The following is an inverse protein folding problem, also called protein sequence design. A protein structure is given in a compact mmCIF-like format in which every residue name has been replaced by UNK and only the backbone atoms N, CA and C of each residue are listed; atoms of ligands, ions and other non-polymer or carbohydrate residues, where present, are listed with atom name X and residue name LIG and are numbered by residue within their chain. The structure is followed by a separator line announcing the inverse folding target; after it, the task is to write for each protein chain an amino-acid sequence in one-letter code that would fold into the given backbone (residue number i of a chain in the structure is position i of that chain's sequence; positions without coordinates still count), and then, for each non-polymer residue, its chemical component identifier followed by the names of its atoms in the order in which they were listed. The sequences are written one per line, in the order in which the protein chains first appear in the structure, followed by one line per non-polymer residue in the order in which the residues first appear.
data_IF_302669524632
#
_entry.id   IF_302669524632
#
_cell.length_a   1.000
_cell.length_b   1.000
_cell.length_c   1.000
_cell.angle_alpha   90.00
_cell.angle_beta   90.00
_cell.angle_gamma   90.00
#
_symmetry.space_group_name_H-M   'P 1'
#
loop_
_entity.id
_entity.type
_entity.pdbx_description
1 polymer ?
#
# COMPACT_ATOMS: atom_id res chain seq x y z
N UNK A 1 -4.89 18.92 7.98
CA UNK A 1 -6.01 19.42 8.38
C UNK A 1 -7.24 18.77 8.43
N UNK A 2 -8.39 18.79 9.01
CA UNK A 2 -9.54 18.09 8.44
C UNK A 2 -9.81 16.71 8.09
N UNK A 3 -10.02 15.78 9.54
CA UNK A 3 -10.56 14.38 9.60
C UNK A 3 -11.90 14.66 9.66
N UNK A 4 -12.91 14.48 8.55
CA UNK A 4 -14.03 14.40 8.56
C UNK A 4 -14.99 13.32 9.11
N UNK A 5 -14.68 13.27 10.56
CA UNK A 5 -15.92 11.89 10.70
C UNK A 5 -17.44 12.42 10.06
N UNK A 6 -17.88 11.62 9.52
CA UNK A 6 -19.04 11.46 9.04
C UNK A 6 -19.62 10.85 9.92
N UNK A 7 -20.04 11.30 10.96
CA UNK A 7 -21.02 10.52 11.60
C UNK A 7 -22.35 10.76 11.49
N UNK A 8 -23.32 9.66 10.88
CA UNK A 8 -24.57 9.74 10.45
C UNK A 8 -25.60 9.47 11.58
N UNK A 9 -26.53 11.01 11.70
CA UNK A 9 -27.09 10.82 12.94
C UNK A 9 -28.62 10.07 11.96
N UNK A 10 -28.91 9.01 12.31
CA UNK A 10 -29.76 8.36 11.56
C UNK A 10 -31.04 8.70 13.09
N UNK A 11 -31.86 9.49 12.59
CA UNK A 11 -33.02 9.95 13.75
C UNK A 11 -34.24 8.36 13.56
N UNK A 12 -34.22 8.14 14.66
CA UNK A 12 -35.30 7.21 14.57
C UNK A 12 -36.60 8.08 14.82
N UNK A 13 -37.42 7.78 14.33
CA UNK A 13 -39.06 8.01 14.14
C UNK A 13 -39.32 6.66 14.21
N UNK A 14 -40.11 6.20 15.28
CA UNK A 14 -40.71 5.20 15.31
C UNK A 14 -41.91 5.50 14.84
N UNK A 15 -42.53 5.05 13.92
CA UNK A 15 -43.75 4.72 13.55
C UNK A 15 -44.32 3.19 13.55
N UNK A 16 -44.74 2.60 14.89
CA UNK A 16 -45.53 1.29 15.11
C UNK A 16 -47.08 1.40 13.93
N UNK A 17 -46.69 0.27 13.06
CA UNK A 17 -47.82 -0.17 12.76
C UNK A 17 -47.67 -2.13 12.31
N UNK A 18 -48.23 -2.89 13.23
CA UNK A 18 -48.39 -4.25 13.09
C UNK A 18 -49.20 -4.42 11.79
N UNK A 19 -48.45 -5.37 10.89
CA UNK A 19 -49.36 -6.34 10.14
C UNK A 19 -47.41 -7.15 9.21
N UNK A 20 -47.77 -8.54 9.02
CA UNK A 20 -46.73 -9.33 8.28
C UNK A 20 -45.96 -9.10 6.95
N UNK A 21 -45.00 -8.10 7.38
CA UNK A 21 -43.83 -7.88 6.18
C UNK A 21 -42.58 -7.88 6.74
N UNK A 22 -42.28 -8.89 7.52
CA UNK A 22 -41.02 -9.08 8.60
C UNK A 22 -40.03 -9.65 7.54
N UNK A 23 -39.95 -9.82 6.23
CA UNK A 23 -39.29 -10.55 5.46
C UNK A 23 -38.61 -9.26 3.99
N UNK A 24 -39.70 -8.45 3.58
CA UNK A 24 -39.19 -7.53 2.78
C UNK A 24 -38.33 -6.44 3.38
N UNK A 25 -38.79 -6.29 4.03
CA UNK A 25 -38.15 -5.04 4.70
C UNK A 25 -36.46 -5.26 5.26
N UNK A 26 -35.63 -6.35 5.67
CA UNK A 26 -34.82 -7.01 5.75
C UNK A 26 -33.94 -7.06 4.52
N UNK A 27 -34.40 -8.08 3.63
CA UNK A 27 -34.07 -7.85 2.11
C UNK A 27 -33.52 -6.60 1.54
N UNK A 28 -34.92 -5.29 1.76
CA UNK A 28 -34.52 -4.17 1.03
C UNK A 28 -33.41 -3.41 1.70
N UNK A 29 -33.16 -3.58 2.90
CA UNK A 29 -32.05 -3.09 3.76
C UNK A 29 -30.81 -2.79 3.47
N UNK A 30 -30.35 -4.56 3.45
CA UNK A 30 -29.75 -5.36 3.10
C UNK A 30 -29.04 -5.02 1.83
N UNK A 31 -30.09 -4.95 0.59
CA UNK A 31 -29.88 -4.52 -0.31
C UNK A 31 -29.16 -3.25 -0.70
N UNK A 32 -29.57 -2.08 0.27
CA UNK A 32 -29.06 -0.43 0.14
C UNK A 32 -28.02 -0.77 1.12
N UNK A 33 -27.73 -2.01 2.09
CA UNK A 33 -26.59 -1.61 2.87
C UNK A 33 -25.41 -2.64 1.79
N UNK A 34 -25.44 -3.25 0.52
CA UNK A 34 -24.59 -3.44 -0.26
C UNK A 34 -24.62 -2.94 -1.04
N UNK A 35 -25.84 -1.95 -1.60
CA UNK A 35 -25.25 -1.03 -2.71
C UNK A 35 -25.04 0.73 -1.64
N UNK A 36 -24.30 0.60 -0.55
CA UNK A 36 -23.67 1.78 0.19
C UNK A 36 -22.39 1.25 0.09
N UNK A 37 -21.91 -0.46 0.12
CA UNK A 37 -20.19 -0.17 0.38
C UNK A 37 -19.60 -0.31 -1.05
N UNK A 38 -18.70 1.28 -0.72
CA UNK A 38 -17.69 1.18 -1.94
C UNK A 38 -16.95 0.13 -2.16
N UNK A 39 -17.60 -1.07 -3.62
CA UNK A 39 -16.54 -1.66 -3.85
C UNK A 39 -15.60 -1.29 -4.56
N UNK A 40 -14.39 -1.98 -3.76
CA UNK A 40 -13.41 -1.72 -3.77
C UNK A 40 -12.47 -2.47 -5.45
N UNK A 41 -11.54 -3.17 -6.40
CA UNK A 41 -11.03 -3.21 -7.31
C UNK A 41 -9.87 -3.77 -6.41
N UNK A 42 -9.45 -5.46 -7.17
CA UNK A 42 -8.45 -6.28 -7.17
C UNK A 42 -7.53 -6.07 -7.44
N UNK A 43 -7.58 -5.62 -8.68
CA UNK A 43 -6.58 -5.53 -9.44
C UNK A 43 -6.43 -5.05 -10.82
N UNK A 44 -5.99 -4.03 -11.58
CA UNK A 44 -6.02 -3.29 -12.53
C UNK A 44 -5.87 -4.34 -13.87
N UNK A 45 -6.87 -4.82 -14.78
CA UNK A 45 -6.52 -5.85 -15.51
C UNK A 45 -5.54 -5.12 -17.02
N UNK A 46 -6.38 -3.86 -17.47
CA UNK A 46 -5.53 -3.29 -18.22
C UNK A 46 -5.59 -1.27 -18.09
N UNK A 47 -4.11 -0.91 -18.38
CA UNK A 47 -4.58 0.67 -18.39
C UNK A 47 -4.18 1.04 -20.12
N UNK A 48 -4.99 2.00 -20.35
CA UNK A 48 -5.07 2.52 -21.87
C UNK A 48 -5.20 4.15 -21.54
N UNK A 49 -3.88 4.51 -22.35
CA UNK A 49 -3.73 5.80 -22.34
C UNK A 49 -3.46 6.69 -23.62
N UNK A 50 -4.71 7.61 -24.04
CA UNK A 50 -5.11 7.80 -25.17
C UNK A 50 -4.05 8.66 -25.73
N UNK A 51 -3.55 9.38 -24.71
CA UNK A 51 -2.51 10.60 -25.31
C UNK A 51 -1.49 10.98 -24.44
N UNK A 52 -0.63 10.38 -25.12
CA UNK A 52 1.00 11.09 -24.28
C UNK A 52 1.50 11.66 -25.21
N UNK A 53 2.66 12.70 -24.83
CA UNK A 53 3.50 13.34 -25.30
C UNK A 53 2.49 14.59 -26.28
N UNK A 54 1.52 15.05 -25.69
CA UNK A 54 0.59 16.13 -26.72
C UNK A 54 -0.21 14.80 -27.68
N UNK A 55 -0.88 14.26 -27.49
CA UNK A 55 -1.42 13.19 -28.36
C UNK A 55 -0.39 12.09 -29.26
N UNK A 56 0.69 12.14 -29.11
CA UNK A 56 1.28 11.67 -30.29
C UNK A 56 1.44 10.13 -30.36
N UNK A 57 0.98 9.85 -28.93
CA UNK A 57 1.42 8.13 -28.63
C UNK A 57 0.06 7.65 -27.55
N UNK A 58 -0.40 6.41 -28.18
CA UNK A 58 -1.79 5.85 -27.45
C UNK A 58 -1.00 4.81 -27.03
N UNK A 59 -1.13 4.14 -25.79
CA UNK A 59 -0.72 3.22 -24.91
C UNK A 59 -1.69 1.95 -24.87
N UNK A 60 -1.47 0.90 -24.82
CA UNK A 60 -2.69 -0.26 -24.32
C UNK A 60 -1.65 -1.05 -23.67
N UNK A 61 -1.78 -1.33 -22.25
CA UNK A 61 -0.88 -2.48 -21.52
C UNK A 61 -2.05 -2.84 -20.56
N UNK A 62 -1.81 -4.32 -21.29
CA UNK A 62 -2.60 -5.68 -19.85
C UNK A 62 -1.30 -5.60 -19.41
N UNK A 63 -2.22 -5.90 -18.18
CA UNK A 63 -1.60 -6.34 -16.94
C UNK A 63 -1.67 -7.73 -16.23
N UNK A 64 -1.05 -7.92 -15.60
CA UNK A 64 -0.95 -9.78 -15.05
C UNK A 64 -1.63 -9.12 -13.44
N UNK A 65 -1.78 -10.54 -13.06
CA UNK A 65 -2.53 -9.82 -11.58
C UNK A 65 -2.00 -9.56 -10.57
N UNK A 66 -0.48 -10.07 -10.69
CA UNK A 66 0.60 -9.53 -9.36
C UNK A 66 1.77 -8.92 -9.82
N UNK A 67 2.22 -9.01 -11.34
CA UNK A 67 3.48 -8.44 -11.34
C UNK A 67 4.12 -7.77 -12.90
N UNK A 68 3.76 -6.90 -12.72
CA UNK A 68 3.67 -6.09 -13.79
C UNK A 68 5.24 -5.50 -13.91
N UNK A 69 6.22 -4.94 -14.76
CA UNK A 69 7.27 -4.25 -14.97
C UNK A 69 7.38 -3.81 -16.01
N UNK A 70 7.42 -2.47 -16.05
CA UNK A 70 8.00 -1.57 -17.31
C UNK A 70 9.91 -1.36 -17.26
N UNK A 71 10.28 -1.89 -18.43
CA UNK A 71 11.68 -1.56 -18.44
C UNK A 71 12.06 -1.06 -19.65
N UNK A 72 13.29 -0.02 -20.40
CA UNK A 72 13.60 0.69 -21.01
C UNK A 72 14.67 1.38 -20.86
N UNK A 73 14.90 1.98 -21.46
CA UNK A 73 16.18 3.25 -21.88
C UNK A 73 15.32 4.38 -20.72
N UNK A 74 16.46 5.45 -20.17
CA UNK A 74 16.25 6.92 -19.59
C UNK A 74 15.11 7.86 -20.69
N UNK A 75 14.47 8.16 -20.18
CA UNK A 75 13.63 8.74 -20.85
C UNK A 75 12.45 8.29 -22.05
N UNK A 76 12.68 7.10 -22.17
CA UNK A 76 11.50 6.23 -23.04
C UNK A 76 10.14 6.61 -22.40
N UNK A 77 9.77 7.65 -21.31
CA UNK A 77 8.65 7.83 -20.37
C UNK A 77 8.00 6.51 -19.35
N UNK A 78 8.60 5.95 -18.86
CA UNK A 78 8.02 4.92 -17.87
C UNK A 78 7.56 5.83 -16.69
N UNK A 79 8.38 6.90 -15.89
CA UNK A 79 7.77 7.55 -14.99
C UNK A 79 6.38 8.09 -15.16
N UNK A 80 6.93 8.71 -16.59
CA UNK A 80 5.36 9.39 -17.37
C UNK A 80 3.87 8.35 -17.37
N UNK A 81 4.27 7.00 -17.58
CA UNK A 81 3.23 6.40 -17.30
C UNK A 81 2.66 6.60 -15.99
N UNK A 82 3.13 6.14 -15.11
CA UNK A 82 2.95 5.59 -13.93
C UNK A 82 2.20 6.80 -12.98
N UNK A 83 3.01 7.95 -13.66
CA UNK A 83 2.46 9.56 -12.96
C UNK A 83 1.40 9.88 -13.28
N UNK A 84 1.07 9.41 -14.77
CA UNK A 84 -0.25 9.80 -15.72
C UNK A 84 -1.58 8.96 -15.08
N UNK A 85 -1.28 7.84 -14.95
CA UNK A 85 -2.42 6.30 -14.14
C UNK A 85 -2.80 7.23 -12.74
N UNK A 86 -1.54 7.14 -11.92
CA UNK A 86 -1.72 7.66 -10.41
C UNK A 86 -2.62 9.20 -10.03
N UNK A 87 -2.06 9.66 -11.46
CA UNK A 87 -2.64 11.14 -11.17
C UNK A 87 -4.42 11.25 -12.00
N UNK A 88 -4.97 10.26 -12.40
CA UNK A 88 -6.27 9.87 -12.76
C UNK A 88 -6.86 9.60 -11.85
N UNK A 89 -6.51 8.99 -10.75
CA UNK A 89 -7.33 8.79 -9.44
C UNK A 89 -7.78 9.67 -8.85
N UNK A 90 -8.89 10.13 -8.05
CA UNK A 90 -9.63 10.85 -7.40
C UNK A 90 -8.68 10.90 -5.79
N UNK A 91 -8.85 11.65 -5.01
CA UNK A 91 -8.79 11.44 -3.66
C UNK A 91 -9.47 10.24 -2.52
N UNK A 92 -8.64 9.36 -2.41
CA UNK A 92 -9.42 7.91 -1.74
C UNK A 92 -9.52 6.97 -2.95
N UNK A 93 -8.97 6.82 -3.82
CA UNK A 93 -9.01 5.96 -4.60
C UNK A 93 -10.00 5.70 -5.65
N UNK A 94 -11.18 6.41 -6.02
CA UNK A 94 -12.02 6.37 -7.20
C UNK A 94 -11.49 6.62 -8.23
N UNK A 95 -11.61 5.83 -9.52
CA UNK A 95 -11.34 5.99 -10.60
C UNK A 95 -12.41 6.26 -11.31
N UNK A 96 -12.16 6.86 -12.61
CA UNK A 96 -13.71 7.04 -13.19
C UNK A 96 -13.81 5.85 -14.41
N UNK A 97 -15.08 5.61 -14.63
CA UNK A 97 -15.48 4.79 -15.41
C UNK A 97 -15.38 4.74 -17.29
N UNK A 98 -14.88 6.41 -17.24
CA UNK A 98 -14.79 6.80 -18.27
C UNK A 98 -13.62 7.63 -18.00
N UNK A 99 -13.31 7.75 -20.23
CA UNK A 99 -11.62 8.38 -20.44
C UNK A 99 -11.75 9.67 -19.72
N UNK A 100 -10.89 10.00 -18.19
CA UNK A 100 -10.72 10.70 -17.57
C UNK A 100 -9.27 11.24 -17.58
N UNK A 101 -8.50 12.32 -18.17
CA UNK A 101 -7.01 12.57 -18.17
C UNK A 101 -6.89 12.24 -19.34
N UNK A 102 -7.65 11.83 -20.31
CA UNK A 102 -6.87 10.57 -21.09
C UNK A 102 -6.27 9.48 -20.71
N UNK A 103 -6.86 8.81 -19.66
CA UNK A 103 -6.71 6.81 -18.88
C UNK A 103 -7.69 6.55 -18.50
N UNK A 104 -7.89 5.30 -19.38
CA UNK A 104 -9.14 4.36 -18.98
C UNK A 104 -8.53 3.01 -18.49
N UNK A 105 -9.30 2.38 -16.89
CA UNK A 105 -8.62 1.46 -16.42
C UNK A 105 -9.49 0.57 -16.82
N UNK A 106 -9.47 -0.71 -16.81
CA UNK A 106 -10.05 -2.15 -16.50
C UNK A 106 -9.52 -2.96 -15.91
N UNK A 107 -10.67 -2.89 -14.66
CA UNK A 107 -10.30 -3.53 -13.53
C UNK A 107 -11.04 -5.35 -12.88
N UNK A 108 -10.63 -5.57 -11.93
CA UNK A 108 -11.49 -6.76 -11.26
C UNK A 108 -12.16 -6.58 -10.02
N UNK A 109 -13.35 -6.47 -9.70
CA UNK A 109 -14.16 -6.52 -10.53
C UNK A 109 -14.47 -5.89 -11.42
N UNK A 110 -15.31 -5.73 -12.47
CA UNK A 110 -15.43 -5.12 -13.61
C UNK A 110 -16.45 -3.55 -13.26
N UNK A 111 -17.29 -3.86 -12.36
CA UNK A 111 -18.45 -2.90 -11.62
C UNK A 111 -17.37 -2.45 -10.27
N UNK A 112 -16.75 -2.42 -9.67
CA UNK A 112 -15.85 -1.64 -8.90
C UNK A 112 -15.70 -0.41 -9.48
N UNK A 113 -15.50 0.73 -8.38
CA UNK A 113 -15.57 2.36 -8.33
C UNK A 113 -14.14 2.60 -8.03
N UNK A 114 -13.94 1.79 -6.94
CA UNK A 114 -12.52 2.44 -5.97
C UNK A 114 -11.57 1.30 -6.17
N UNK A 115 -10.08 1.84 -6.22
CA UNK A 115 -9.16 1.51 -6.27
C UNK A 115 -8.24 1.27 -4.60
N UNK A 116 -8.20 0.35 -4.21
CA UNK A 116 -6.32 0.81 -3.12
C UNK A 116 -5.41 1.03 -3.94
N UNK A 117 -4.37 1.90 -3.66
CA UNK A 117 -3.17 1.96 -4.15
C UNK A 117 -2.03 2.97 -3.07
N UNK A 118 -1.07 2.34 -3.08
CA UNK A 118 -0.34 3.48 -2.84
C UNK A 118 0.77 3.66 -3.79
N UNK A 119 1.89 4.85 -3.99
CA UNK A 119 2.86 4.85 -4.52
C UNK A 119 4.31 5.28 -3.99
N UNK A 120 5.18 4.58 -3.82
CA UNK A 120 6.23 4.67 -4.25
C UNK A 120 7.27 5.28 -5.00
N UNK A 121 8.31 6.08 -4.39
CA UNK A 121 8.82 7.03 -5.38
C UNK A 121 10.49 6.97 -5.20
N UNK A 122 11.58 6.35 -6.04
CA UNK A 122 13.15 6.44 -5.91
C UNK A 122 13.88 7.35 -4.96
N UNK A 123 13.13 9.09 -5.27
CA UNK A 123 14.11 9.46 -5.07
C UNK A 123 14.03 10.31 -3.30
N UNK A 124 15.18 10.23 -2.49
CA UNK A 124 15.25 10.95 -1.27
C UNK A 124 15.71 12.40 -1.37
N UNK A 125 14.88 13.40 -1.78
CA UNK A 125 14.82 14.80 -2.28
C UNK A 125 14.52 15.60 -0.98
N UNK A 126 15.45 16.53 -0.38
CA UNK A 126 15.75 17.19 0.65
C UNK A 126 13.81 17.82 0.62
N UNK A 127 13.22 18.24 1.87
CA UNK A 127 11.77 18.79 2.12
C UNK A 127 12.33 19.71 1.89
N UNK A 128 11.39 20.34 0.70
CA UNK A 128 11.65 21.84 0.51
C UNK A 128 10.68 22.78 1.81
N UNK A 129 11.78 23.51 2.37
CA UNK A 129 11.31 24.09 3.93
C UNK A 129 9.96 24.50 3.71
N UNK A 130 8.81 23.75 3.66
CA UNK A 130 7.29 24.62 3.96
C UNK A 130 7.20 24.40 5.79
N UNK A 131 6.59 25.62 6.60
CA UNK A 131 6.99 26.05 7.26
C UNK A 131 5.89 25.14 8.25
N UNK A 132 5.44 24.25 7.73
CA UNK A 132 4.67 22.86 8.21
C UNK A 132 5.65 22.11 8.60
N UNK A 133 6.77 21.89 8.31
CA UNK A 133 7.49 20.52 8.52
C UNK A 133 8.46 21.03 9.55
N UNK A 134 9.08 22.67 9.63
CA UNK A 134 10.34 23.01 10.65
C UNK A 134 9.40 22.79 12.10
N UNK A 135 7.98 22.85 11.96
CA UNK A 135 7.36 22.86 13.00
C UNK A 135 6.71 21.88 13.89
N UNK A 136 7.19 20.11 12.96
CA UNK A 136 6.83 18.81 13.63
C UNK A 136 8.06 18.01 14.38
N UNK A 137 9.55 18.12 13.63
CA UNK A 137 10.45 17.49 14.37
C UNK A 137 11.65 18.20 13.83
N UNK A 138 12.52 18.69 14.57
CA UNK A 138 14.14 19.17 13.47
C UNK A 138 14.95 18.16 12.99
N UNK A 139 14.34 16.72 13.18
CA UNK A 139 14.95 16.13 12.62
C UNK A 139 14.83 15.34 11.33
N UNK A 140 13.22 15.28 10.22
CA UNK A 140 12.72 15.38 9.06
C UNK A 140 13.65 16.52 8.13
N UNK A 141 14.56 15.78 7.46
CA UNK A 141 15.25 16.57 6.70
C UNK A 141 14.98 16.15 5.30
N UNK A 142 14.30 15.03 4.99
CA UNK A 142 14.01 14.50 3.60
C UNK A 142 12.90 13.49 3.38
N UNK A 143 12.39 13.55 1.89
CA UNK A 143 11.53 12.82 1.54
C UNK A 143 11.30 11.44 1.70
N UNK A 144 11.83 10.79 2.69
CA UNK A 144 11.97 9.80 3.01
C UNK A 144 11.47 9.45 4.36
N UNK A 145 12.18 10.23 5.23
CA UNK A 145 12.09 10.33 6.46
C UNK A 145 10.08 10.70 6.89
N UNK A 146 9.71 11.52 6.06
CA UNK A 146 8.12 12.30 5.85
C UNK A 146 7.68 11.17 5.65
N UNK A 147 8.32 10.26 4.61
CA UNK A 147 6.72 9.30 4.52
C UNK A 147 7.53 8.23 5.54
N UNK A 148 8.06 8.01 6.22
CA UNK A 148 8.83 7.19 7.48
C UNK A 148 7.56 7.65 8.77
N UNK A 149 7.90 8.52 8.81
CA UNK A 149 7.06 9.49 10.15
C UNK A 149 5.33 9.25 9.83
N UNK A 150 5.08 9.39 8.72
CA UNK A 150 3.78 8.99 8.02
C UNK A 150 3.24 7.01 8.35
N UNK A 151 4.35 6.14 7.77
CA UNK A 151 3.97 5.54 8.21
C UNK A 151 4.12 4.74 9.67
N UNK A 152 5.23 5.18 10.43
CA UNK A 152 4.92 5.22 11.83
C UNK A 152 3.52 5.27 12.61
N UNK A 153 2.73 6.18 12.04
CA UNK A 153 1.62 6.52 12.43
C UNK A 153 0.25 5.44 12.11
N UNK A 154 0.65 4.83 10.46
CA UNK A 154 -0.43 3.83 9.78
C UNK A 154 -0.02 2.79 10.87
N UNK A 155 1.33 2.39 11.13
CA UNK A 155 1.58 1.28 11.70
C UNK A 155 1.29 0.93 13.08
N UNK A 156 0.88 2.54 13.87
CA UNK A 156 0.24 1.98 15.38
C UNK A 156 -1.42 2.24 15.33
N UNK A 157 -1.76 2.45 13.68
CA UNK A 157 -2.99 2.06 13.88
C UNK A 157 -3.53 0.47 13.04
N UNK A 158 -2.22 -0.10 12.27
CA UNK A 158 -2.23 -1.30 12.42
C UNK A 158 -1.81 -2.30 13.20
N UNK A 159 -0.96 -1.73 14.15
CA UNK A 159 -1.49 -2.96 15.37
C UNK A 159 -2.09 -2.75 16.41
N UNK A 160 -3.11 -1.48 16.67
CA UNK A 160 -4.30 -1.72 17.01
C UNK A 160 -5.03 -2.36 16.24
N UNK A 161 -5.50 -2.61 15.06
CA UNK A 161 -6.60 -3.03 14.78
C UNK A 161 -6.12 -4.77 14.99
N UNK A 162 -4.65 -5.16 15.03
CA UNK A 162 -4.39 -6.60 14.89
C UNK A 162 -4.67 -6.81 16.62
N UNK A 163 -4.45 -5.80 17.35
CA UNK A 163 -4.29 -6.08 18.79
C UNK A 163 -5.76 -6.52 19.09
N UNK A 164 -6.69 -5.65 19.02
CA UNK A 164 -8.51 -5.56 18.42
C UNK A 164 -8.98 -7.32 18.20
N UNK A 165 -8.23 -7.23 17.16
CA UNK A 165 -8.82 -8.82 16.19
C UNK A 165 -8.17 -10.21 17.26
N UNK A 166 -7.39 -10.03 17.63
CA UNK A 166 -6.58 -11.02 18.70
C UNK A 166 -7.37 -11.09 19.94
N UNK A 167 -7.66 -9.86 20.25
CA UNK A 167 -8.43 -10.07 21.24
C UNK A 167 -9.86 -10.77 21.45
N UNK A 168 -10.60 -10.00 20.48
CA UNK A 168 -11.89 -10.49 19.42
C UNK A 168 -12.31 -12.03 19.54
N UNK A 169 -10.89 -12.51 19.08
CA UNK A 169 -10.33 -14.21 18.23
C UNK A 169 -10.83 -14.58 19.55
N UNK A 170 -9.88 -14.36 20.54
CA UNK A 170 -9.62 -15.29 21.70
C UNK A 170 -10.78 -14.79 22.81
N UNK A 171 -11.82 -14.34 22.63
CA UNK A 171 -12.78 -13.46 23.55
C UNK A 171 -14.02 -15.19 22.73
N UNK A 172 -14.37 -15.17 21.43
CA UNK A 172 -14.97 -15.97 20.70
C UNK A 172 -15.03 -17.42 21.60
N UNK A 173 -13.94 -17.81 22.09
CA UNK A 173 -14.32 -18.85 22.84
C UNK A 173 -14.32 -20.15 21.90
N UNK A 174 -13.86 -19.87 20.36
CA UNK A 174 -13.65 -21.11 19.48
C UNK A 174 -12.19 -21.74 19.97
N UNK A 175 -12.33 -23.44 19.15
CA UNK A 175 -11.63 -24.21 20.20
C UNK A 175 -9.90 -24.18 19.39
N UNK A 176 -10.10 -23.44 18.17
CA UNK A 176 -8.98 -22.93 17.51
C UNK A 176 -8.66 -21.36 17.45
N UNK A 177 -9.41 -20.72 18.39
CA UNK A 177 -8.86 -19.17 18.82
C UNK A 177 -7.65 -19.00 18.99
N UNK A 178 -6.53 -19.88 19.53
CA UNK A 178 -5.25 -19.67 19.70
C UNK A 178 -4.55 -19.51 18.33
N UNK A 179 -4.87 -20.88 17.54
CA UNK A 179 -4.07 -20.35 16.54
C UNK A 179 -4.36 -19.61 15.52
N UNK A 180 -6.06 -19.07 15.53
CA UNK A 180 -6.08 -17.98 14.89
C UNK A 180 -5.68 -16.86 15.37
N UNK A 181 -5.54 -16.24 16.71
CA UNK A 181 -4.47 -14.98 16.73
C UNK A 181 -3.11 -15.20 16.55
N UNK A 182 -2.03 -16.36 16.37
CA UNK A 182 -1.07 -16.80 16.24
C UNK A 182 -1.05 -16.61 14.76
N UNK A 183 -2.33 -15.95 13.34
CA UNK A 183 -2.60 -16.20 12.20
C UNK A 183 -2.61 -14.84 11.92
N UNK A 184 -3.22 -14.10 13.18
CA UNK A 184 -3.57 -12.77 12.66
C UNK A 184 -2.53 -12.11 13.25
N UNK A 185 -1.35 -12.23 13.95
CA UNK A 185 -0.13 -11.86 14.33
C UNK A 185 1.16 -12.37 13.63
N UNK A 186 0.94 -13.07 12.74
CA UNK A 186 2.09 -13.44 11.84
C UNK A 186 2.81 -12.31 10.72
N UNK A 187 2.01 -12.03 9.86
CA UNK A 187 2.29 -10.86 9.31
C UNK A 187 3.40 -9.22 9.83
N UNK A 188 3.07 -9.73 11.23
CA UNK A 188 3.62 -8.46 12.00
C UNK A 188 4.84 -9.34 12.00
N UNK A 189 5.30 -10.25 12.53
CA UNK A 189 6.31 -10.75 12.87
C UNK A 189 7.04 -11.38 11.78
N UNK A 190 6.31 -11.96 10.71
CA UNK A 190 7.60 -11.99 9.25
C UNK A 190 7.96 -10.61 8.68
N UNK A 191 7.36 -9.62 8.80
CA UNK A 191 7.88 -8.01 8.81
C UNK A 191 9.29 -7.78 9.47
N UNK A 192 9.16 -7.73 10.64
CA UNK A 192 10.44 -7.73 11.93
C UNK A 192 11.45 -8.67 11.22
N UNK A 193 10.84 -10.18 11.35
CA UNK A 193 11.94 -10.81 11.40
C UNK A 193 12.59 -10.84 9.69
N UNK A 194 12.01 -9.83 8.18
CA UNK A 194 12.90 -9.37 7.21
C UNK A 194 13.87 -8.57 7.55
N UNK A 195 13.13 -7.65 8.10
CA UNK A 195 14.19 -6.64 8.20
C UNK A 195 15.39 -6.59 9.21
N UNK A 196 14.95 -7.85 10.05
CA UNK A 196 16.15 -8.13 11.05
C UNK A 196 17.53 -8.79 9.71
N UNK A 197 16.39 -10.08 8.94
CA UNK A 197 18.31 -10.33 8.07
C UNK A 197 18.31 -9.42 6.99
N UNK A 198 17.83 -8.49 6.62
CA UNK A 198 18.07 -7.40 5.64
C UNK A 198 18.97 -6.97 6.39
N UNK A 199 19.12 -6.29 7.79
CA UNK A 199 19.92 -5.44 7.76
C UNK A 199 21.46 -6.21 8.97
N UNK A 200 20.96 -7.65 8.83
CA UNK A 200 22.31 -8.03 9.55
C UNK A 200 23.46 -7.80 9.60
N UNK A 201 23.84 -7.94 8.12
CA UNK A 201 25.29 -6.74 7.66
C UNK A 201 25.95 -5.40 8.79
N UNK A 202 24.73 -4.68 8.94
CA UNK A 202 24.84 -3.00 9.62
C UNK A 202 24.33 -3.40 11.04
N UNK A 203 24.12 -5.05 11.49
CA UNK A 203 23.90 -5.14 13.08
C UNK A 203 22.50 -4.56 13.69
N UNK A 204 21.91 -4.02 12.42
CA UNK A 204 20.68 -3.66 13.52
C UNK A 204 19.79 -4.51 13.56
N UNK A 205 18.57 -4.53 14.69
CA UNK A 205 17.65 -4.94 14.89
C UNK A 205 16.47 -4.29 15.66
N UNK A 206 15.21 -4.83 14.79
CA UNK A 206 13.77 -4.18 15.63
C UNK A 206 13.61 -4.15 17.03
N UNK A 207 13.09 -3.62 18.00
CA UNK A 207 12.88 -3.83 19.17
C UNK A 207 11.40 -3.80 19.12
N UNK A 208 11.31 -5.10 19.01
CA UNK A 208 9.34 -5.85 19.12
C UNK A 208 8.79 -4.98 20.34
N UNK A 209 9.59 -4.78 21.51
CA UNK A 209 8.57 -4.61 22.46
C UNK A 209 8.43 -2.80 22.52
N UNK A 210 8.57 -2.11 21.40
CA UNK A 210 8.12 -0.77 21.16
C UNK A 210 6.42 -0.43 20.59
N UNK A 211 6.40 0.45 20.30
CA UNK A 211 5.16 0.33 19.46
C UNK A 211 5.19 1.01 18.12
N UNK A 212 5.92 1.75 18.18
CA UNK A 212 7.31 2.46 16.85
C UNK A 212 7.85 1.65 16.57
N UNK A 213 8.21 1.61 15.33
CA UNK A 213 9.48 1.25 14.84
C UNK A 213 10.63 1.96 14.87
N UNK A 214 11.80 1.04 15.80
CA UNK A 214 12.95 1.63 16.38
C UNK A 214 14.08 0.06 16.16
N UNK A 215 15.26 0.73 16.18
CA UNK A 215 16.22 -0.03 16.21
C UNK A 215 16.94 -0.19 17.54
N UNK A 216 17.72 -1.40 17.50
CA UNK A 216 18.69 -2.03 18.38
C UNK A 216 20.17 -2.03 17.76
N UNK A 217 21.38 -1.20 17.83
CA UNK A 217 22.57 -1.70 17.19
C UNK A 217 23.27 -0.97 18.21
N UNK A 218 24.22 -2.11 18.74
CA UNK A 218 25.78 -1.87 19.87
C UNK A 218 25.14 -1.41 21.25
N UNK A 219 23.87 -1.59 21.37
CA UNK A 219 22.95 -0.98 22.82
C UNK A 219 22.50 -0.03 22.41
N UNK A 220 22.65 0.34 21.62
CA UNK A 220 22.05 2.26 21.23
C UNK A 220 20.48 1.60 20.40
N UNK A 221 20.02 2.79 20.99
CA UNK A 221 18.28 3.16 20.50
C UNK A 221 18.59 4.00 19.35
N UNK A 222 18.01 3.29 17.66
CA UNK A 222 18.59 4.19 16.62
C UNK A 222 16.72 4.47 16.07
N UNK A 223 16.43 5.61 15.68
CA UNK A 223 15.35 5.86 14.74
C UNK A 223 15.16 5.62 13.56
N UNK A 224 13.79 5.59 12.63
CA UNK A 224 14.45 5.31 11.35
C UNK A 224 15.08 6.69 10.43
N UNK A 225 14.93 7.92 10.64
CA UNK A 225 15.55 8.78 10.63
C UNK A 225 16.96 8.84 10.64
N UNK A 226 17.59 7.95 11.09
CA UNK A 226 19.25 7.44 11.19
C UNK A 226 19.59 6.88 10.82
N UNK A 227 18.69 5.84 9.67
CA UNK A 227 19.20 4.64 9.13
C UNK A 227 19.79 5.51 7.70
N UNK A 228 20.30 4.58 6.90
CA UNK A 228 21.09 5.24 5.39
C UNK A 228 20.00 4.98 4.76
N UNK A 229 20.05 5.57 3.57
CA UNK A 229 19.22 5.80 2.20
C UNK A 229 18.61 4.72 2.13
N UNK A 230 19.19 3.52 1.96
CA UNK A 230 18.83 2.33 1.20
C UNK A 230 18.24 1.64 2.62
N UNK A 231 18.50 1.54 3.61
CA UNK A 231 17.85 0.98 4.69
C UNK A 231 16.26 1.69 4.75
N UNK A 232 16.24 3.33 4.95
CA UNK A 232 14.98 4.38 4.87
C UNK A 232 14.04 3.28 3.53
N UNK A 233 14.83 3.11 2.25
CA UNK A 233 13.74 3.26 1.42
C UNK A 233 13.29 1.64 1.14
N UNK A 234 14.04 0.86 1.59
CA UNK A 234 13.75 -0.96 1.84
C UNK A 234 12.43 -1.45 2.87
N UNK A 235 12.43 0.23 4.34
CA UNK A 235 11.75 0.30 5.17
C UNK A 235 10.78 0.87 5.03
N UNK A 236 10.32 1.65 4.02
CA UNK A 236 9.15 2.50 3.42
C UNK A 236 8.38 1.16 2.89
N UNK A 237 9.01 0.33 1.61
CA UNK A 237 8.23 -0.30 0.84
C UNK A 237 7.62 -1.60 1.68
N UNK A 238 8.40 -2.28 2.33
CA UNK A 238 7.99 -3.38 3.29
C UNK A 238 7.06 -2.44 4.43
N UNK A 239 6.94 -1.66 5.58
CA UNK A 239 6.00 -0.93 5.85
C UNK A 239 4.64 -0.88 4.84
N UNK A 240 5.05 -0.08 4.04
CA UNK A 240 4.00 0.31 3.13
C UNK A 240 3.06 -0.97 3.00
N UNK A 241 3.49 -2.11 2.51
CA UNK A 241 3.14 -3.43 2.16
C UNK A 241 2.73 -3.82 3.56
N UNK A 242 3.33 -3.75 4.58
CA UNK A 242 2.29 -4.71 6.14
C UNK A 242 1.17 -3.92 6.33
N UNK A 243 1.44 -2.65 6.35
CA UNK A 243 0.38 -1.80 6.93
C UNK A 243 -1.40 -1.76 6.12
N UNK A 244 -1.25 -2.35 4.66
CA UNK A 244 -2.36 -2.48 4.15
C UNK A 244 -3.21 -4.13 4.34
N UNK A 245 -2.94 -4.83 5.28
CA UNK A 245 -3.26 -6.11 6.12
C UNK A 245 -3.64 -6.64 5.40
N UNK A 246 -2.73 -7.08 4.38
CA UNK A 246 -3.21 -8.77 3.39
C UNK A 246 -4.56 -7.86 2.28
N UNK A 247 -4.94 -6.39 2.68
CA UNK A 247 -6.24 -6.60 1.87
C UNK A 247 -5.03 -6.31 -0.19
N UNK A 248 -6.52 -6.99 -1.17
CA UNK A 248 -6.12 -6.45 -2.35
C UNK A 248 -5.55 -4.50 -2.85
N UNK A 249 -4.78 -5.02 -3.07
CA UNK A 249 -4.16 -3.41 -3.72
C UNK A 249 -3.03 -3.35 -4.69
N UNK A 250 -3.22 -2.05 -5.19
CA UNK A 250 -1.79 -1.85 -6.05
C UNK A 250 -1.25 -1.02 -5.79
N UNK A 251 0.35 -1.54 -5.59
CA UNK A 251 1.48 -0.73 -5.45
C UNK A 251 2.05 -0.23 -6.72
N UNK A 252 2.27 1.22 -6.65
CA UNK A 252 2.91 1.74 -8.09
C UNK A 252 4.54 1.90 -7.55
N UNK A 253 5.22 1.87 -8.04
CA UNK A 253 6.82 1.91 -7.72
C UNK A 253 7.50 2.60 -9.23
N UNK A 254 8.23 3.79 -9.04
CA UNK A 254 9.22 4.37 -9.79
C UNK A 254 10.80 4.15 -9.73
N UNK A 255 11.12 3.41 -10.25
CA UNK A 255 12.74 3.16 -10.30
C UNK A 255 12.90 2.94 -8.80
N UNK A 256 12.55 1.71 -8.05
CA UNK A 256 11.83 1.63 -6.42
C UNK A 256 13.72 1.10 -5.59
N UNK A 257 14.69 0.56 -6.76
CA UNK A 257 15.91 -0.35 -6.43
C UNK A 257 17.02 1.12 -6.04
N UNK A 258 16.75 2.47 -6.51
CA UNK A 258 17.94 3.51 -6.52
C UNK A 258 18.00 3.52 -4.96
N UNK A 259 19.15 3.52 -4.61
CA UNK A 259 19.59 3.54 -2.79
C UNK A 259 19.81 2.13 -2.61
N UNK A 260 19.25 0.89 -2.81
CA UNK A 260 19.26 -0.37 -2.17
C UNK A 260 20.37 -1.03 -3.20
N UNK A 261 20.67 -2.15 -1.70
CA UNK A 261 22.02 -2.74 -2.06
C UNK A 261 21.48 -4.04 -3.21
N UNK A 262 22.62 -3.97 -4.29
CA UNK A 262 21.76 -5.40 -5.20
C UNK A 262 20.93 -6.43 -4.66
N UNK A 263 21.82 -6.95 -3.76
CA UNK A 263 21.37 -8.22 -3.25
C UNK A 263 19.48 -8.03 -2.77
N UNK A 264 19.48 -6.98 -2.05
CA UNK A 264 17.83 -6.45 -2.03
C UNK A 264 17.18 -6.44 -2.87
N UNK A 265 17.78 -5.96 -4.13
CA UNK A 265 17.21 -5.55 -5.61
C UNK A 265 16.74 -7.31 -5.86
N UNK A 266 17.62 -7.79 -5.85
CA UNK A 266 17.01 -9.47 -6.70
C UNK A 266 16.04 -10.05 -5.33
N UNK A 267 15.85 -9.66 -3.97
CA UNK A 267 14.51 -9.63 -3.55
C UNK A 267 13.44 -9.34 -2.88
N UNK A 268 13.62 -8.11 -3.89
CA UNK A 268 12.59 -7.63 -4.23
C UNK A 268 11.12 -7.24 -3.81
N UNK A 269 10.43 -7.58 -4.90
CA UNK A 269 9.41 -8.46 -5.20
C UNK A 269 9.18 -9.84 -4.34
N UNK A 270 9.64 -10.55 -4.45
CA UNK A 270 9.97 -11.31 -3.69
C UNK A 270 9.51 -11.07 -2.20
N UNK A 271 10.00 -10.35 -1.32
CA UNK A 271 9.85 -10.04 0.08
C UNK A 271 8.33 -9.31 0.03
N UNK A 272 8.15 -8.22 -0.80
CA UNK A 272 6.65 -7.85 -1.08
C UNK A 272 5.55 -8.71 -1.08
N UNK A 273 5.84 -9.78 -1.85
CA UNK A 273 4.22 -10.75 -2.07
C UNK A 273 4.47 -11.83 -1.15
N UNK A 274 5.89 -11.99 -0.24
CA UNK A 274 5.67 -12.86 1.34
C UNK A 274 5.11 -11.98 2.43
N UNK A 275 4.86 -10.81 1.90
CA UNK A 275 4.35 -10.18 3.33
C UNK A 275 2.71 -9.95 2.91
N UNK A 276 2.40 -9.25 1.31
CA UNK A 276 1.06 -9.42 0.96
C UNK A 276 0.51 -10.28 -0.51
N UNK A 277 0.55 -11.48 -0.54
CA UNK A 277 0.31 -12.15 -1.67
C UNK A 277 -0.88 -11.58 -2.67
N UNK A 278 -1.64 -10.80 -1.96
CA UNK A 278 -2.83 -10.17 -2.66
C UNK A 278 -2.81 -8.37 -3.45
N UNK A 279 -1.24 -8.13 -3.28
CA UNK A 279 -0.60 -7.46 -3.73
C UNK A 279 -0.70 -7.07 -5.62
N UNK A 280 -1.21 -5.99 -5.94
CA UNK A 280 -0.49 -5.98 -7.64
C UNK A 280 0.63 -5.29 -7.64
N UNK A 281 1.40 -5.22 -8.42
CA UNK A 281 2.98 -4.26 -8.35
C UNK A 281 2.45 -4.43 -9.58
N UNK A 282 3.34 -2.80 -10.14
CA UNK A 282 3.46 -2.53 -11.14
C UNK A 282 4.49 -1.70 -11.53
N UNK A 283 5.80 -1.81 -11.86
CA UNK A 283 7.15 -0.87 -11.09
C UNK A 283 7.79 -0.46 -12.62
N UNK A 284 8.25 0.56 -12.57
CA UNK A 284 9.36 0.99 -13.51
C UNK A 284 10.74 0.45 -12.98
N UNK A 285 11.54 0.03 -13.37
CA UNK A 285 12.66 -0.50 -13.33
C UNK A 285 14.28 -0.25 -14.01
N UNK A 286 15.14 0.02 -14.06
CA UNK A 286 16.44 -0.29 -14.95
C UNK A 286 17.23 -1.10 -14.82
N UNK A 287 17.13 -1.93 -13.29
CA UNK A 287 17.83 -2.51 -12.55
C UNK A 287 17.79 -3.78 -13.09
N UNK A 288 18.71 -4.68 -14.16
CA UNK A 288 18.94 -5.90 -14.08
C UNK A 288 18.67 -6.98 -12.99
N UNK A 289 18.95 -6.80 -11.67
CA UNK A 289 18.82 -7.12 -11.14
C UNK A 289 17.16 -7.30 -9.88
N UNK A 290 16.18 -6.47 -10.37
CA UNK A 290 15.08 -6.64 -10.06
C UNK A 290 14.72 -7.93 -10.98
N UNK A 291 15.31 -7.39 -11.81
CA UNK A 291 14.45 -8.65 -13.11
C UNK A 291 14.72 -9.62 -13.21
N UNK A 292 16.12 -10.01 -13.15
CA UNK A 292 16.77 -11.54 -13.37
C UNK A 292 16.41 -12.48 -12.84
N UNK A 293 15.19 -11.97 -11.27
CA UNK A 293 15.24 -13.15 -10.31
C UNK A 293 13.74 -13.79 -10.50
N UNK A 294 13.92 -14.16 -11.67
CA UNK A 294 12.36 -15.05 -12.01
C UNK A 294 11.44 -13.81 -12.63
N UNK A 295 11.72 -12.68 -12.77
CA UNK A 295 10.98 -12.00 -13.63
C UNK A 295 10.74 -11.53 -14.88
N UNK A 296 11.82 -12.06 -15.43
CA UNK A 296 11.78 -11.55 -16.99
C UNK A 296 10.40 -11.75 -18.06
N UNK A 297 9.38 -12.35 -17.93
CA UNK A 297 8.59 -12.73 -18.24
C UNK A 297 7.41 -11.89 -18.17
N UNK A 298 7.59 -10.52 -17.24
CA UNK A 298 7.12 -9.76 -16.70
C UNK A 298 7.03 -8.59 -17.26
N UNK A 299 8.12 -8.21 -17.79
CA UNK A 299 8.67 -7.20 -18.55
C UNK A 299 7.93 -7.06 -20.08
N UNK A 300 7.82 -5.50 -19.68
CA UNK A 300 7.05 -4.75 -21.16
C UNK A 300 7.70 -3.49 -21.38
N UNK A 301 8.38 -3.77 -22.27
CA UNK A 301 9.30 -2.49 -22.92
C UNK A 301 8.56 -1.34 -23.87
#
# INVERSE_FOLDING_TARGET
FAYHNYGIYVKKSLFYRQTDKKHYICDSVIILQESLMQKYANYIEEIEIDSLWSGKKHIRWTLDRQVNILSGINGVGKSTIINKVVRSFSQGGEFPSHLLKGVRLKVNPSDAKWIRYDIIRSFDRPLLNSDSVSKMDGNLSTELDWQLFQLQRKYLDYQVNIGNRIIATLQSGEPNAAEEAQHISLPKKRFQDMIDDLFTETGKTIIRTENEIRFSQIGETLYPYQLSSGEKQILVILLTVLVEDNKPYVLFMDEPEVSLHVDWQKRLIDLILELNPNVQIILSTHSPAVIMNGWIDRVTE
#
